data_IF_134593617603
#
_entry.id   IF_134593617603
#
_cell.length_a   1.000
_cell.length_b   1.000
_cell.length_c   1.000
_cell.angle_alpha   90.00
_cell.angle_beta   90.00
_cell.angle_gamma   90.00
#
_symmetry.space_group_name_H-M   'P 1'
#
loop_
_entity.id
_entity.type
_entity.pdbx_description
1 polymer ?
#
# COMPACT_ATOMS: atom_id res chain seq x y z
N UNK A 1 2.81 -4.48 5.61
CA UNK A 1 3.77 -4.85 4.25
C UNK A 1 4.25 -6.20 3.93
N UNK A 2 5.10 -6.48 5.04
CA UNK A 2 5.99 -8.21 4.57
C UNK A 2 5.20 -8.66 4.49
N UNK A 3 3.52 -9.01 5.03
CA UNK A 3 2.38 -9.86 5.00
C UNK A 3 1.81 -10.30 3.36
N UNK A 4 2.18 -8.98 2.67
CA UNK A 4 1.87 -9.53 1.36
C UNK A 4 3.02 -9.31 -0.04
N UNK A 5 3.97 -9.18 0.18
CA UNK A 5 5.31 -9.11 -0.09
C UNK A 5 5.51 -10.15 -0.88
N UNK A 6 5.34 -11.22 -0.73
CA UNK A 6 5.64 -12.69 -1.49
C UNK A 6 4.65 -13.18 -1.88
N UNK A 7 3.26 -12.27 -1.78
CA UNK A 7 2.11 -12.50 -2.38
C UNK A 7 1.57 -12.39 -3.66
N UNK A 8 1.01 -12.80 -4.52
CA UNK A 8 0.95 -12.43 -5.80
C UNK A 8 -0.71 -12.84 -6.02
N UNK A 9 -1.50 -12.29 -7.01
CA UNK A 9 -2.94 -12.31 -6.93
C UNK A 9 -2.79 -13.63 -7.94
N UNK A 10 -3.11 -14.74 -7.19
CA UNK A 10 -3.92 -15.97 -8.01
C UNK A 10 -5.30 -16.16 -8.24
N UNK A 11 -5.87 -16.90 -9.22
CA UNK A 11 -7.17 -17.08 -9.77
C UNK A 11 -8.15 -17.46 -8.02
N UNK A 12 -7.62 -18.19 -7.25
CA UNK A 12 -8.75 -18.61 -5.93
C UNK A 12 -8.19 -17.30 -4.76
N UNK A 13 -7.13 -16.75 -5.07
CA UNK A 13 -6.70 -15.62 -3.50
C UNK A 13 -7.01 -14.23 -4.05
N UNK A 14 -7.03 -14.15 -5.56
CA UNK A 14 -7.16 -12.40 -5.80
C UNK A 14 -8.00 -11.57 -5.09
N UNK A 15 -9.04 -11.92 -4.89
CA UNK A 15 -10.02 -11.00 -4.04
C UNK A 15 -9.67 -10.59 -2.39
N UNK A 16 -8.80 -12.04 -2.03
CA UNK A 16 -8.17 -11.70 -0.72
C UNK A 16 -6.99 -11.29 -0.58
N UNK A 17 -6.08 -11.03 -1.67
CA UNK A 17 -5.22 -10.65 -1.60
C UNK A 17 -5.15 -8.91 -2.03
N UNK A 18 -6.00 -9.02 -3.00
CA UNK A 18 -6.23 -7.00 -3.33
C UNK A 18 -6.18 -6.21 -2.44
N UNK A 19 -7.74 -7.11 -1.43
CA UNK A 19 -7.81 -6.30 0.04
C UNK A 19 -7.08 -6.11 0.41
N UNK A 20 -6.69 -7.19 0.75
CA UNK A 20 -5.39 -7.23 2.08
C UNK A 20 -3.98 -5.93 1.51
N UNK A 21 -3.90 -5.85 0.27
CA UNK A 21 -2.65 -5.03 0.26
C UNK A 21 -3.20 -3.57 0.45
N UNK A 22 -4.85 -3.08 -0.49
CA UNK A 22 -4.86 -1.63 -0.12
C UNK A 22 -5.42 -1.65 1.20
N UNK A 23 -5.97 -2.65 2.13
CA UNK A 23 -6.09 -2.53 3.82
C UNK A 23 -4.54 -2.13 4.29
N UNK A 24 -3.56 -2.71 3.79
CA UNK A 24 -1.83 -2.53 4.35
C UNK A 24 -1.69 -1.21 4.36
N UNK A 25 -1.59 -0.87 2.84
CA UNK A 25 -1.35 0.43 2.81
C UNK A 25 -1.79 1.57 3.43
N UNK A 26 -3.17 1.14 3.83
CA UNK A 26 -4.19 2.70 4.28
C UNK A 26 -3.56 2.43 5.92
N UNK A 27 -3.23 1.60 6.69
CA UNK A 27 -2.79 0.80 8.16
C UNK A 27 -1.56 1.77 8.33
N UNK A 28 -0.56 1.31 7.09
CA UNK A 28 1.22 2.24 6.75
C UNK A 28 0.70 3.75 6.89
N UNK A 29 -0.28 4.48 6.10
CA UNK A 29 -0.12 5.56 5.89
C UNK A 29 -0.70 6.01 7.10
N UNK A 30 -1.61 5.52 7.68
CA UNK A 30 -2.16 5.82 8.91
C UNK A 30 -0.87 6.21 10.07
N UNK A 31 -0.04 4.75 10.18
CA UNK A 31 0.99 4.88 10.94
C UNK A 31 1.73 5.83 10.87
N UNK A 32 2.45 6.13 9.26
CA UNK A 32 3.01 6.79 8.86
C UNK A 32 2.68 8.92 9.46
N UNK A 33 2.00 9.04 9.37
CA UNK A 33 1.20 9.99 9.87
C UNK A 33 0.93 10.18 11.39
N UNK A 34 0.76 9.44 12.00
CA UNK A 34 0.11 9.27 13.49
C UNK A 34 1.96 9.21 14.39
N UNK A 35 3.58 9.00 13.32
CA UNK A 35 4.36 8.88 13.71
C UNK A 35 4.76 9.95 14.35
N UNK A 36 5.72 9.97 15.44
CA UNK A 36 6.94 10.93 16.16
C UNK A 36 7.32 11.74 15.05
N UNK A 37 7.98 11.11 14.11
CA UNK A 37 9.08 11.62 12.94
C UNK A 37 8.04 12.65 12.30
N UNK A 38 6.59 13.01 12.05
CA UNK A 38 5.64 13.28 11.44
C UNK A 38 5.83 12.97 9.55
N UNK A 39 4.46 13.80 8.71
CA UNK A 39 3.92 12.83 7.67
C UNK A 39 5.29 13.50 6.54
N UNK A 40 6.05 15.02 7.32
CA UNK A 40 7.16 14.88 6.56
C UNK A 40 8.34 14.04 6.30
N UNK A 41 8.59 12.84 7.38
CA UNK A 41 9.92 11.81 7.25
C UNK A 41 8.97 10.90 6.38
N UNK A 42 7.80 11.14 6.52
CA UNK A 42 7.09 9.79 5.20
C UNK A 42 6.60 10.39 4.06
N UNK A 43 7.25 11.41 3.43
CA UNK A 43 6.17 12.55 2.64
C UNK A 43 6.15 11.46 1.62
N UNK A 44 7.11 10.85 0.64
CA UNK A 44 7.17 9.95 -0.32
C UNK A 44 6.07 8.52 -0.59
N UNK A 45 6.36 7.70 0.71
CA UNK A 45 5.49 6.47 0.43
C UNK A 45 3.62 7.27 0.93
N UNK A 46 3.35 8.25 1.46
CA UNK A 46 2.15 8.91 2.43
C UNK A 46 1.43 9.29 0.55
N UNK A 47 2.47 10.31 -0.33
CA UNK A 47 2.31 10.44 -1.75
C UNK A 47 1.79 9.24 -2.81
N UNK A 48 2.58 8.36 -2.70
CA UNK A 48 1.83 7.28 -3.49
C UNK A 48 0.78 6.51 -2.70
N UNK A 49 0.28 6.94 -1.54
CA UNK A 49 -0.75 6.26 -1.38
C UNK A 49 -2.00 6.81 -1.85
N UNK A 50 -1.88 8.38 -1.72
CA UNK A 50 -2.65 8.89 -1.98
C UNK A 50 -3.29 9.55 -3.45
N UNK A 51 -1.80 9.01 -4.30
CA UNK A 51 -2.09 9.18 -5.86
C UNK A 51 -2.94 7.50 -6.27
N UNK A 52 -2.79 6.64 -5.52
CA UNK A 52 -3.27 5.22 -5.30
C UNK A 52 -4.94 5.47 -5.36
N UNK A 53 -5.05 6.41 -4.21
CA UNK A 53 -6.50 6.53 -3.78
C UNK A 53 -7.51 7.53 -4.64
N UNK A 54 -6.87 8.69 -5.41
CA UNK A 54 -7.21 9.07 -6.62
C UNK A 54 -7.38 8.20 -7.29
N UNK A 55 -6.77 7.41 -8.03
CA UNK A 55 -7.10 6.69 -8.96
C UNK A 55 -8.43 5.59 -8.72
N UNK A 56 -7.99 5.12 -7.67
CA UNK A 56 -9.19 3.99 -6.90
C UNK A 56 -10.87 4.65 -6.88
N UNK A 57 -10.58 5.80 -6.21
CA UNK A 57 -11.53 6.54 -5.58
C UNK A 57 -12.24 5.95 -4.70
N UNK A 58 -13.20 6.24 -4.39
CA UNK A 58 -14.38 5.39 -3.13
C UNK A 58 -15.01 4.10 -3.28
N UNK A 59 -14.92 3.54 -4.81
CA UNK A 59 -15.32 2.16 -5.53
C UNK A 59 -14.50 1.49 -4.48
N UNK A 60 -14.76 0.23 -3.19
CA UNK A 60 -13.88 -0.40 -2.96
C UNK A 60 -13.61 -1.89 -3.55
N UNK A 61 -15.34 -1.92 -4.42
CA UNK A 61 -15.39 -3.05 -4.69
C UNK A 61 -13.98 -4.16 -5.22
N UNK A 62 -14.35 -5.67 -5.27
CA UNK A 62 -13.55 -6.10 -5.92
C UNK A 62 -13.14 -5.84 -7.16
N UNK A 63 -13.81 -5.94 -7.93
CA UNK A 63 -13.88 -5.80 -9.60
C UNK A 63 -12.80 -4.58 -9.57
N UNK A 64 -13.35 -3.36 -9.03
CA UNK A 64 -12.78 -2.27 -9.11
C UNK A 64 -11.12 -2.15 -8.60
N UNK A 65 -11.06 -2.86 -7.27
CA UNK A 65 -9.49 -3.43 -6.95
C UNK A 65 -8.81 -4.26 -8.30
N UNK A 66 -9.41 -4.98 -9.12
CA UNK A 66 -8.46 -5.61 -9.62
C UNK A 66 -8.87 -4.94 -11.27
N UNK A 67 -9.28 -4.18 -11.39
CA UNK A 67 -9.20 -3.26 -12.24
C UNK A 67 -7.89 -1.95 -12.32
N UNK A 68 -7.65 -2.27 -10.83
CA UNK A 68 -6.35 -1.04 -10.79
C UNK A 68 -5.27 -2.16 -9.96
N UNK A 69 -4.86 -3.68 -9.98
CA UNK A 69 -4.04 -4.56 -9.83
C UNK A 69 -2.66 -4.11 -9.93
N UNK A 70 -2.26 -3.19 -10.68
CA UNK A 70 -0.95 -3.12 -10.96
C UNK A 70 -0.69 -1.69 -10.61
N UNK A 71 -1.71 -0.91 -10.70
CA UNK A 71 -1.23 0.07 -9.58
C UNK A 71 -1.08 -0.33 -7.90
N UNK A 72 -2.12 -0.95 -7.54
CA UNK A 72 -1.58 -1.65 -5.90
C UNK A 72 -0.57 -2.12 -5.75
N UNK A 73 -0.38 -3.21 -6.80
CA UNK A 73 1.22 -3.53 -6.45
C UNK A 73 2.49 -3.20 -6.44
N UNK A 74 2.36 -2.10 -7.86
CA UNK A 74 3.51 -1.21 -8.04
C UNK A 74 3.64 0.04 -7.07
N UNK A 75 2.55 0.62 -6.24
CA UNK A 75 2.45 1.18 -5.04
C UNK A 75 3.18 0.12 -3.55
N UNK A 76 2.85 -0.62 -3.03
CA UNK A 76 3.32 -1.57 -2.12
C UNK A 76 4.93 -2.08 -2.96
N UNK A 77 5.37 -2.39 -3.83
CA UNK A 77 6.25 -2.66 -3.80
C UNK A 77 7.59 -1.22 -4.21
N UNK A 78 6.73 -0.30 -4.36
CA UNK A 78 7.75 0.97 -3.86
C UNK A 78 8.33 1.59 -3.04
N UNK A 79 6.61 1.50 -2.07
CA UNK A 79 6.95 1.80 -0.94
C UNK A 79 7.95 0.77 0.10
N UNK A 80 7.39 -0.69 -0.19
CA UNK A 80 8.71 -1.53 0.45
C UNK A 80 9.97 -1.04 -0.30
N UNK A 81 10.44 -0.75 -1.01
CA UNK A 81 12.03 -0.24 -1.76
C UNK A 81 12.51 0.81 -0.92
N UNK A 82 11.68 1.55 -0.45
CA UNK A 82 11.73 3.09 0.34
C UNK A 82 12.07 2.38 1.73
N UNK A 83 11.19 1.70 2.08
CA UNK A 83 11.32 1.01 3.88
C UNK A 83 12.47 0.35 3.87
N UNK A 84 13.46 -0.35 2.95
CA UNK A 84 14.68 -1.05 2.83
C UNK A 84 15.72 0.55 3.11
N UNK A 85 15.38 0.97 2.46
CA UNK A 85 16.22 2.46 2.77
C UNK A 85 16.19 3.07 3.94
N UNK A 86 15.37 2.70 4.96
CA UNK A 86 14.83 3.56 6.00
C UNK A 86 14.38 2.37 6.95
N UNK A 87 15.87 1.23 7.30
CA UNK A 87 15.42 0.54 8.41
C UNK A 87 14.92 0.73 9.68
N UNK A 88 15.40 1.96 10.09
CA UNK A 88 15.05 2.78 11.55
C UNK A 88 13.97 2.92 11.87
N UNK A 89 13.14 3.07 10.84
CA UNK A 89 11.28 3.10 10.69
C UNK A 89 10.62 2.41 10.96
N UNK A 90 10.89 1.31 10.90
CA UNK A 90 10.04 -0.06 10.72
C UNK A 90 10.38 -1.19 11.33
N UNK A 91 11.34 -0.85 12.55
CA UNK A 91 11.69 -1.97 13.31
C UNK A 91 11.00 -2.58 14.72
#
# INVERSE_FOLDING_TARGET
MQATLDDSCTPADCAYFLRRVFDELHRLDGAMKASEKGPGHFAEPIRLIKELDTGIGSDQTFDNLKKHQTALIATRDEINTWMQGHPDDYR
#
